data_IF_429964049115
#
_entry.id   IF_429964049115
#
_cell.length_a   1.000
_cell.length_b   1.000
_cell.length_c   1.000
_cell.angle_alpha   90.00
_cell.angle_beta   90.00
_cell.angle_gamma   90.00
#
_symmetry.space_group_name_H-M   'P 1'
#
loop_
_entity.id
_entity.type
_entity.pdbx_description
1 polymer ?
#
# COMPACT_ATOMS: atom_id res chain seq x y z
N UNK A 1 8.64 -4.75 -11.54
CA UNK A 1 9.34 -4.12 -11.11
C UNK A 1 9.43 -4.30 -9.67
N UNK A 2 10.68 -4.07 -9.14
CA UNK A 2 11.18 -4.40 -7.70
C UNK A 2 11.33 -4.10 -6.81
N UNK A 3 11.29 -4.36 -5.37
CA UNK A 3 11.15 -3.70 -4.27
C UNK A 3 11.71 -4.52 -3.31
N UNK A 4 13.09 -3.83 -2.65
CA UNK A 4 13.33 -4.23 -1.61
C UNK A 4 12.34 -3.82 -0.24
N UNK A 5 12.57 -5.03 0.30
CA UNK A 5 11.51 -4.73 1.80
C UNK A 5 12.61 -4.31 2.94
N UNK A 6 12.34 -3.01 3.29
CA UNK A 6 12.77 -2.28 4.73
C UNK A 6 12.39 -3.25 5.72
N UNK A 7 13.24 -2.80 6.78
CA UNK A 7 12.63 -2.69 8.12
C UNK A 7 11.14 -2.43 8.54
N UNK A 8 11.01 -0.94 8.16
CA UNK A 8 9.35 -0.41 7.83
C UNK A 8 8.71 -1.25 7.67
N UNK A 9 8.85 -2.32 6.74
CA UNK A 9 7.67 -2.96 5.93
C UNK A 9 7.76 -4.27 7.04
N UNK A 10 8.82 -4.54 7.59
CA UNK A 10 8.36 -5.82 8.27
C UNK A 10 8.10 -5.57 10.17
N UNK A 11 8.08 -4.29 10.27
CA UNK A 11 7.87 -3.60 11.58
C UNK A 11 6.31 -4.49 12.18
N UNK A 12 6.47 -4.79 13.08
CA UNK A 12 5.09 -5.00 13.84
C UNK A 12 4.20 -3.83 14.50
N UNK A 13 5.10 -2.75 14.67
CA UNK A 13 4.80 -1.01 15.58
C UNK A 13 4.08 -0.21 14.28
N UNK A 14 4.80 -0.32 12.53
CA UNK A 14 4.39 0.31 11.47
C UNK A 14 3.05 -0.48 10.99
N UNK A 15 3.53 -2.13 11.00
CA UNK A 15 2.16 -2.93 9.83
C UNK A 15 1.78 -2.54 8.94
N UNK A 16 2.67 -1.94 7.92
CA UNK A 16 2.15 -1.90 6.76
C UNK A 16 3.16 -1.88 5.48
N UNK A 17 3.03 -1.99 4.40
CA UNK A 17 3.93 -2.14 3.24
C UNK A 17 4.04 -1.02 2.52
N UNK A 18 5.11 -0.40 2.76
CA UNK A 18 5.45 0.89 1.70
C UNK A 18 6.14 1.01 0.08
N UNK A 19 4.84 0.75 -0.58
CA UNK A 19 4.99 1.40 -1.40
C UNK A 19 5.58 2.88 -2.54
N UNK A 20 6.72 2.27 -2.81
CA UNK A 20 7.84 3.95 -3.56
C UNK A 20 6.22 4.20 -5.14
N UNK A 21 6.44 5.65 -4.95
CA UNK A 21 5.46 6.37 -5.84
C UNK A 21 5.18 5.93 -7.35
N UNK A 22 6.77 5.57 -7.70
CA UNK A 22 7.18 5.10 -8.91
C UNK A 22 6.59 3.91 -9.46
N UNK A 23 6.41 2.88 -8.73
CA UNK A 23 5.49 1.81 -8.38
C UNK A 23 3.97 2.03 -8.88
N UNK A 24 3.57 2.71 -7.97
CA UNK A 24 2.51 2.87 -7.87
C UNK A 24 2.17 3.31 -9.71
N UNK A 25 2.67 4.65 -9.82
CA UNK A 25 2.16 4.82 -10.72
C UNK A 25 2.01 4.40 -12.35
N UNK A 26 3.40 3.08 -12.23
CA UNK A 26 3.91 2.68 -13.86
C UNK A 26 2.89 1.27 -13.64
N UNK A 27 2.74 0.58 -12.65
CA UNK A 27 2.36 -0.86 -12.05
C UNK A 27 0.67 -0.95 -11.55
N UNK A 28 0.44 -0.38 -10.55
CA UNK A 28 -0.97 -0.34 -10.04
C UNK A 28 -2.06 0.75 -10.73
N UNK A 29 -1.44 1.89 -10.70
CA UNK A 29 -2.73 3.42 -11.76
C UNK A 29 -2.95 2.80 -13.00
N UNK A 30 -2.36 2.00 -13.89
CA UNK A 30 -2.77 2.03 -15.10
C UNK A 30 -3.64 1.07 -15.36
N UNK A 31 -4.07 0.21 -14.21
CA UNK A 31 -5.27 -0.66 -13.81
C UNK A 31 -5.86 -0.45 -13.33
N UNK A 32 -6.08 0.93 -12.74
CA UNK A 32 -7.25 1.85 -11.49
C UNK A 32 -8.18 2.68 -12.13
N UNK A 33 -9.15 2.78 -12.12
CA UNK A 33 -10.44 3.54 -12.51
C UNK A 33 -9.87 4.80 -11.58
N UNK A 34 -10.74 5.94 -12.19
CA UNK A 34 -10.95 7.05 -11.46
C UNK A 34 -10.92 7.56 -10.18
N UNK A 35 -11.96 6.77 -9.77
CA UNK A 35 -12.94 6.64 -8.60
C UNK A 35 -11.84 5.95 -7.68
N UNK A 36 -11.07 4.81 -8.01
CA UNK A 36 -10.14 4.01 -7.22
C UNK A 36 -8.69 4.58 -6.94
N UNK A 37 -8.70 5.78 -7.99
CA UNK A 37 -7.24 6.29 -7.78
C UNK A 37 -7.94 7.60 -6.65
N UNK A 38 -8.77 8.05 -6.95
CA UNK A 38 -9.43 9.17 -5.81
C UNK A 38 -9.38 8.25 -4.14
N UNK A 39 -9.94 6.90 -4.03
CA UNK A 39 -10.07 6.60 -3.01
C UNK A 39 -8.81 5.98 -2.42
N UNK A 40 -7.82 5.74 -2.93
CA UNK A 40 -6.56 5.85 -2.97
C UNK A 40 -5.66 6.47 -2.83
N UNK A 41 -6.09 7.80 -2.82
CA UNK A 41 -5.44 9.44 -2.44
C UNK A 41 -4.48 9.26 -3.84
N UNK A 42 -4.82 9.02 -4.77
CA UNK A 42 -3.59 8.81 -5.99
C UNK A 42 -3.63 10.49 -6.55
N UNK A 43 -4.49 10.99 -6.75
CA UNK A 43 -4.86 11.52 -7.73
C UNK A 43 -4.08 13.29 -7.28
N UNK A 44 -4.19 14.03 -6.16
CA UNK A 44 -3.34 15.22 -5.80
C UNK A 44 -4.03 16.49 -6.36
N UNK A 45 -5.47 15.51 -5.94
CA UNK A 45 -6.48 17.21 -6.26
C UNK A 45 -6.26 17.48 -4.47
N UNK A 46 -6.24 19.02 -4.45
CA UNK A 46 -6.05 19.41 -3.29
C UNK A 46 -7.19 19.58 -2.48
N UNK A 47 -7.50 18.82 -1.79
CA UNK A 47 -8.99 19.50 -1.01
C UNK A 47 -8.28 19.94 0.10
N UNK A 48 -7.71 21.10 -0.36
CA UNK A 48 -7.60 21.94 0.69
C UNK A 48 -9.49 22.90 1.45
N UNK A 49 -9.95 21.62 2.41
CA UNK A 49 -10.80 22.17 2.80
C UNK A 49 -10.26 22.55 4.17
N UNK A 50 -9.69 23.83 3.88
CA UNK A 50 -9.63 24.95 5.22
C UNK A 50 -11.17 25.26 5.83
N UNK A 51 -11.33 24.78 7.00
CA UNK A 51 -12.01 25.05 7.87
C UNK A 51 -11.14 25.62 8.93
N UNK A 52 -10.59 27.01 8.36
CA UNK A 52 -9.99 28.01 9.63
C UNK A 52 -11.27 28.59 10.33
N UNK A 53 -11.19 28.15 11.75
CA UNK A 53 -12.12 29.11 12.55
C UNK A 53 -11.34 28.52 13.98
N UNK A 54 -10.47 29.82 14.27
CA UNK A 54 -10.72 29.89 15.85
C UNK A 54 -9.16 29.58 16.30
N UNK A 55 -8.39 30.51 16.82
CA UNK A 55 -7.29 30.38 16.99
C UNK A 55 -7.30 29.71 19.12
N UNK A 56 -5.88 29.56 19.44
CA UNK A 56 -5.52 29.26 21.28
C UNK A 56 -4.79 27.55 20.97
N UNK A 57 -3.41 28.15 21.46
CA UNK A 57 -2.89 27.71 22.98
C UNK A 57 -3.00 25.82 22.45
N UNK A 58 -1.95 25.00 22.87
CA UNK A 58 -0.91 24.13 23.27
C UNK A 58 -1.52 22.83 23.10
N UNK A 59 -0.77 21.98 22.31
CA UNK A 59 -0.30 20.50 22.85
C UNK A 59 -1.66 19.34 22.66
N UNK A 60 -2.37 19.54 21.33
CA UNK A 60 -3.11 18.13 21.12
C UNK A 60 -2.47 17.19 20.05
N UNK A 61 -2.23 16.46 20.17
CA UNK A 61 -2.15 15.25 19.01
C UNK A 61 -3.09 15.39 18.44
N UNK A 62 -2.93 16.22 17.40
CA UNK A 62 -4.20 15.78 16.26
C UNK A 62 -4.59 14.80 15.73
N UNK A 63 -5.53 13.76 16.18
CA UNK A 63 -6.08 12.52 15.64
C UNK A 63 -5.95 12.60 14.21
N UNK A 64 -5.28 11.99 13.54
CA UNK A 64 -5.07 11.90 12.40
C UNK A 64 -6.47 12.03 11.81
N UNK A 65 -6.46 12.36 10.73
CA UNK A 65 -7.79 12.34 9.88
C UNK A 65 -8.39 10.96 9.45
N UNK A 66 -9.48 10.28 9.17
CA UNK A 66 -9.67 9.26 8.74
C UNK A 66 -9.29 8.71 7.68
N UNK A 67 -8.26 8.24 7.30
CA UNK A 67 -7.28 7.52 6.42
C UNK A 67 -8.45 6.66 5.71
N UNK A 68 -9.87 7.08 5.01
CA UNK A 68 -9.90 5.94 3.92
C UNK A 68 -9.36 5.79 3.07
N UNK A 69 -8.50 4.71 2.26
CA UNK A 69 -8.00 4.08 1.60
C UNK A 69 -8.98 3.19 0.87
N UNK A 70 -8.57 2.71 -0.47
CA UNK A 70 -9.25 1.56 -1.25
C UNK A 70 -8.99 0.48 -0.94
N UNK A 71 -9.88 -0.49 -0.44
CA UNK A 71 -9.82 -1.59 -0.18
C UNK A 71 -9.57 -2.27 -1.49
N UNK A 72 -8.32 -3.24 -1.11
CA UNK A 72 -8.09 -4.30 -2.28
C UNK A 72 -7.54 -5.41 -1.89
N UNK A 73 -8.05 -6.51 -2.32
CA UNK A 73 -7.79 -7.88 -2.17
C UNK A 73 -6.14 -7.92 -2.59
N UNK A 74 -5.00 -8.34 -1.52
CA UNK A 74 -3.73 -8.92 -1.72
C UNK A 74 -3.84 -10.00 -1.82
N UNK A 75 -3.03 -10.65 -2.80
CA UNK A 75 -2.28 -12.10 -2.99
C UNK A 75 -0.64 -12.11 -2.24
N UNK A 76 -0.36 -12.95 -1.68
CA UNK A 76 1.30 -13.55 -2.07
C UNK A 76 1.15 -15.02 -3.02
N UNK A 77 2.63 -15.01 -2.76
CA UNK A 77 3.00 -16.34 -4.45
C UNK A 77 2.78 -17.31 -3.96
N UNK A 78 2.04 -17.55 -2.54
CA UNK A 78 1.11 -19.13 -2.47
C UNK A 78 -0.01 -19.27 -2.62
N UNK A 79 -0.32 -18.11 -3.48
CA UNK A 79 -2.00 -18.00 -3.62
C UNK A 79 -3.14 -17.40 -2.54
N UNK A 80 -1.99 -17.12 -1.25
CA UNK A 80 -3.09 -16.93 -0.21
C UNK A 80 -3.13 -15.11 -0.29
N UNK A 81 -4.57 -14.66 0.19
CA UNK A 81 -5.23 -13.69 -0.39
C UNK A 81 -5.67 -13.15 0.90
N UNK A 82 -5.59 -11.95 1.13
CA UNK A 82 -6.50 -11.04 2.17
C UNK A 82 -6.86 -9.11 1.92
N UNK A 83 -8.10 -9.30 2.49
CA UNK A 83 -8.19 -7.37 2.11
C UNK A 83 -7.38 -6.38 3.12
N UNK A 84 -6.57 -5.52 1.91
CA UNK A 84 -5.80 -4.85 2.63
C UNK A 84 -6.35 -3.42 2.50
N UNK A 85 -5.72 -2.06 3.05
CA UNK A 85 -6.05 -0.99 2.48
C UNK A 85 -5.27 -0.13 1.45
N UNK A 86 -4.71 0.46 0.58
CA UNK A 86 -3.76 1.35 -0.08
C UNK A 86 -4.52 2.40 -0.26
N UNK A 87 -3.50 3.19 0.23
CA UNK A 87 -3.62 4.88 0.70
C UNK A 87 -2.23 5.12 0.09
N UNK A 88 -2.48 6.38 -0.28
CA UNK A 88 -1.51 7.64 -0.22
C UNK A 88 -1.36 8.58 1.05
N UNK A 89 -0.15 8.30 1.36
CA UNK A 89 0.05 9.65 2.37
C UNK A 89 0.56 10.95 2.24
N UNK A 90 -0.02 12.15 2.65
CA UNK A 90 0.30 13.54 1.94
C UNK A 90 1.66 13.76 2.40
N UNK A 91 1.63 13.49 3.79
CA UNK A 91 3.39 14.02 4.59
C UNK A 91 4.16 13.13 3.62
N UNK A 92 4.18 12.06 3.59
CA UNK A 92 5.62 11.12 3.34
C UNK A 92 5.20 10.89 1.32
N UNK A 93 4.58 11.54 0.83
CA UNK A 93 3.64 11.71 -0.89
C UNK A 93 3.73 9.34 -0.80
N UNK A 94 4.55 8.61 -0.12
CA UNK A 94 4.62 7.34 -0.48
C UNK A 94 3.05 6.93 -0.05
N UNK A 95 2.78 5.70 -1.19
CA UNK A 95 1.49 4.68 -0.48
C UNK A 95 2.04 3.52 0.15
N UNK A 96 0.91 3.16 0.86
CA UNK A 96 0.80 2.04 2.05
C UNK A 96 -0.04 1.38 1.57
N UNK A 97 0.42 -0.27 1.47
CA UNK A 97 -0.78 -1.01 2.36
C UNK A 97 -0.84 -1.44 3.97
N UNK A 98 -2.00 -1.59 4.39
CA UNK A 98 -2.12 -1.16 5.33
C UNK A 98 -3.64 -2.01 5.71
N UNK A 99 -3.52 -2.51 7.78
CA UNK A 99 -4.65 -3.38 7.79
C UNK A 99 -4.67 -4.04 8.36
N UNK A 100 -5.90 -4.70 9.20
CA UNK A 100 -5.48 -5.74 10.60
C UNK A 100 -4.76 -6.97 9.73
N UNK A 101 -5.33 -7.41 8.95
CA UNK A 101 -4.54 -8.42 7.90
C UNK A 101 -3.34 -8.44 7.65
N UNK A 102 -2.78 -7.45 8.09
CA UNK A 102 -1.17 -7.36 7.04
C UNK A 102 -0.26 -7.98 7.44
N UNK A 103 -0.27 -7.77 8.98
CA UNK A 103 0.76 -8.73 10.10
C UNK A 103 1.01 -9.95 9.25
N UNK A 104 -0.73 -10.59 9.47
CA UNK A 104 -0.33 -12.16 8.66
C UNK A 104 -0.01 -12.56 7.34
N UNK A 105 -0.76 -11.57 6.45
CA UNK A 105 -0.16 -11.62 5.25
C UNK A 105 1.26 -11.31 5.03
N UNK A 106 2.12 -10.64 5.87
CA UNK A 106 3.49 -10.64 5.92
C UNK A 106 4.15 -12.26 6.38
N UNK A 107 3.76 -12.53 7.31
CA UNK A 107 3.78 -13.92 8.13
C UNK A 107 4.10 -15.13 6.71
N UNK A 108 2.49 -14.75 6.48
CA UNK A 108 2.74 -15.75 5.19
C UNK A 108 3.18 -15.89 3.94
N UNK A 109 3.92 -14.11 3.57
CA UNK A 109 4.28 -14.20 2.28
C UNK A 109 6.01 -14.63 2.68
N UNK A 110 6.68 -14.78 4.32
CA UNK A 110 7.93 -15.25 4.26
C UNK A 110 8.26 -13.86 3.81
N UNK A 111 8.37 -12.52 4.05
CA UNK A 111 8.76 -11.65 4.39
C UNK A 111 10.06 -11.41 4.92
N UNK A 112 11.42 -11.02 4.63
CA UNK A 112 12.58 -10.81 5.34
C UNK A 112 12.93 -9.28 4.73
N UNK A 113 13.73 -8.45 5.88
CA UNK A 113 13.95 -7.04 5.65
C UNK A 113 15.33 -7.44 4.63
N UNK A 114 15.44 -6.28 3.77
CA UNK A 114 16.93 -7.19 2.91
C UNK A 114 16.40 -8.28 1.32
N UNK A 115 14.85 -8.45 1.65
CA UNK A 115 14.54 -9.37 0.65
C UNK A 115 13.99 -8.49 -0.76
N UNK A 116 14.06 -8.81 -2.00
CA UNK A 116 13.30 -8.13 -2.92
C UNK A 116 12.08 -8.66 -3.80
N UNK A 117 11.01 -7.90 -3.85
CA UNK A 117 9.40 -8.59 -3.99
C UNK A 117 9.19 -7.87 -5.45
N UNK A 118 8.12 -9.23 -6.15
CA UNK A 118 7.79 -8.13 -7.58
C UNK A 118 6.32 -7.64 -7.18
N UNK A 119 5.76 -6.99 -7.65
CA UNK A 119 4.18 -6.50 -7.24
C UNK A 119 3.71 -6.63 -9.24
N UNK A 120 2.28 -6.90 -8.48
CA UNK A 120 1.54 -6.51 -10.05
C UNK A 120 0.02 -6.64 -9.37
N UNK A 121 -0.77 -5.91 -10.57
CA UNK A 121 -1.92 -5.71 -10.39
C UNK A 121 -3.17 -5.85 -11.64
N UNK A 122 -3.58 -5.95 -11.62
CA UNK A 122 -4.68 -7.30 -11.91
C UNK A 122 -6.19 -6.49 -12.07
N UNK A 123 -6.94 -7.06 -12.61
CA UNK A 123 -8.59 -7.02 -12.73
C UNK A 123 -9.16 -8.54 -13.02
N UNK A 124 -10.21 -8.52 -11.78
CA UNK A 124 -10.80 -10.10 -12.15
C UNK A 124 -11.87 -9.58 -13.17
N UNK A 125 -12.80 -10.68 -13.66
CA UNK A 125 -14.16 -10.98 -14.34
C UNK A 125 -14.85 -9.93 -13.83
N UNK A 126 -15.17 -9.64 -12.16
CA UNK A 126 -16.50 -8.59 -12.03
C UNK A 126 -16.04 -6.96 -12.04
N UNK A 127 -14.58 -6.58 -12.61
CA UNK A 127 -13.69 -5.66 -12.73
C UNK A 127 -12.75 -4.81 -11.28
N UNK A 128 -12.89 -5.94 -10.45
CA UNK A 128 -12.37 -5.87 -9.08
C UNK A 128 -10.94 -5.35 -9.62
N UNK A 129 -10.05 -4.37 -8.36
CA UNK A 129 -8.82 -4.45 -8.16
C UNK A 129 -8.22 -5.71 -7.34
N UNK A 130 -7.05 -6.14 -7.92
CA UNK A 130 -6.32 -7.29 -7.14
C UNK A 130 -5.15 -6.60 -7.30
N UNK A 131 -4.15 -7.18 -6.28
CA UNK A 131 -2.94 -7.06 -6.34
C UNK A 131 -2.23 -8.59 -5.71
N UNK A 132 -0.89 -8.45 -6.79
CA UNK A 132 -0.24 -9.48 -5.86
C UNK A 132 1.36 -9.20 -5.40
N UNK A 133 1.86 -9.76 -4.65
CA UNK A 133 3.23 -9.63 -3.46
C UNK A 133 3.86 -10.48 -3.31
N UNK A 134 5.29 -10.93 -4.19
CA UNK A 134 5.26 -12.06 -3.85
C UNK A 134 7.23 -11.30 -4.19
N UNK A 135 8.18 -12.49 -3.33
CA UNK A 135 9.36 -12.67 -3.28
C UNK A 135 10.27 -13.10 -4.24
N UNK A 136 11.21 -12.36 -5.02
CA UNK A 136 11.89 -12.07 -6.55
C UNK A 136 12.41 -13.56 -6.52
N UNK A 137 12.05 -14.83 -7.39
CA UNK A 137 13.39 -16.27 -7.16
C UNK A 137 14.18 -15.87 -8.53
N UNK A 138 15.13 -15.81 -7.95
CA UNK A 138 16.35 -15.37 -9.46
C UNK A 138 16.27 -17.42 -9.55
N UNK A 139 15.85 -17.81 -10.75
CA UNK A 139 15.66 -18.87 -11.55
C UNK A 139 17.37 -19.35 -11.67
N UNK A 140 18.44 -18.78 -11.09
CA UNK A 140 19.46 -19.08 -11.72
C UNK A 140 20.35 -20.43 -10.90
N UNK A 141 19.80 -20.68 -9.72
CA UNK A 141 20.10 -22.01 -9.11
C UNK A 141 20.30 -23.13 -9.57
N UNK A 142 20.94 -23.61 -10.12
CA UNK A 142 21.64 -25.15 -11.05
C UNK A 142 20.58 -26.00 -11.18
N UNK A 143 20.93 -25.89 -12.59
CA UNK A 143 21.45 -27.01 -13.27
C UNK A 143 22.69 -27.58 -13.35
#
# INVERSE_FOLDING_TARGET
MQKAIYISDVSDQQNRFLIRSQVVAERIMPMMTGEEKEAANLTGAKKRRRLYNGGGEAGERKQGREHRGLEVMVYNRDGWGCWLSLTRWDASKASVLKGGNYKEFRRRSFFAAGDTVEMWAFRGEDGRLFLAIGNQINLEISL
#
